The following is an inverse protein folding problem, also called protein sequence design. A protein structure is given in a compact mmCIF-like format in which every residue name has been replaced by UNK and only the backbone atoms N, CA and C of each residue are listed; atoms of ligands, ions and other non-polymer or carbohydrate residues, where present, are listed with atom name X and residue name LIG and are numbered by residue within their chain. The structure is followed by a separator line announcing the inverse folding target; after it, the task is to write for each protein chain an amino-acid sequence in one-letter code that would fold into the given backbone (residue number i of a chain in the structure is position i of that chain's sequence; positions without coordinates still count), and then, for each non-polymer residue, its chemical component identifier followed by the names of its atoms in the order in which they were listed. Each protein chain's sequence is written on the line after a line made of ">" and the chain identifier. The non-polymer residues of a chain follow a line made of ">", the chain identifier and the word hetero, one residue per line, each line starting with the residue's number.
data_IF_839758511559
#
_entry.id   IF_839758511559
#
_cell.length_a   1.000
_cell.length_b   1.000
_cell.length_c   1.000
_cell.angle_alpha   90.00
_cell.angle_beta   90.00
_cell.angle_gamma   90.00
#
_symmetry.space_group_name_H-M   'P 1'
#
loop_
_entity.id
_entity.type
_entity.pdbx_description
1 polymer ?
#
# COMPACT_ATOMS: atom_id res chain seq x y z
N UNK A 1 22.60 -47.64 -27.89
CA UNK A 1 22.47 -47.48 -25.85
C UNK A 1 21.23 -46.30 -25.58
N UNK A 2 19.75 -46.73 -25.71
CA UNK A 2 19.49 -46.24 -24.55
C UNK A 2 19.33 -45.16 -23.56
N UNK A 3 18.48 -44.35 -23.38
CA UNK A 3 17.45 -44.40 -24.09
C UNK A 3 16.38 -43.05 -23.16
N UNK A 4 14.68 -43.27 -23.76
CA UNK A 4 14.03 -43.30 -23.25
C UNK A 4 13.89 -41.21 -22.41
N UNK A 5 12.79 -40.79 -23.53
CA UNK A 5 11.89 -39.41 -22.68
C UNK A 5 10.87 -39.10 -21.75
N UNK A 6 10.74 -38.34 -21.08
CA UNK A 6 9.45 -38.50 -20.40
C UNK A 6 8.84 -37.20 -20.70
N UNK A 7 7.34 -37.25 -20.55
CA UNK A 7 6.72 -36.02 -20.78
C UNK A 7 6.45 -35.03 -19.22
N UNK A 8 5.94 -33.94 -18.87
CA UNK A 8 4.81 -33.83 -18.38
C UNK A 8 5.22 -32.65 -17.83
N UNK A 9 4.07 -31.53 -17.42
CA UNK A 9 3.81 -30.68 -17.08
C UNK A 9 3.92 -30.56 -15.66
N UNK A 10 3.80 -29.76 -14.46
CA UNK A 10 2.99 -29.84 -13.54
C UNK A 10 2.80 -28.10 -13.09
N UNK A 11 1.52 -28.18 -12.81
CA UNK A 11 0.32 -27.40 -12.88
C UNK A 11 0.62 -26.93 -10.90
N UNK A 12 0.49 -25.56 -10.98
CA UNK A 12 -0.33 -25.21 -9.50
C UNK A 12 0.59 -25.54 -8.13
N UNK A 13 0.85 -24.39 -7.49
CA UNK A 13 0.55 -24.39 -6.13
C UNK A 13 0.72 -22.84 -5.70
N UNK A 14 -0.33 -22.03 -5.79
CA UNK A 14 -0.73 -21.08 -4.71
C UNK A 14 -1.22 -21.61 -3.55
N UNK A 15 -0.30 -21.59 -2.31
CA UNK A 15 -0.50 -21.25 -1.04
C UNK A 15 -1.13 -20.18 -0.02
N UNK A 16 -2.91 -19.92 0.30
CA UNK A 16 -3.19 -18.56 0.51
C UNK A 16 -3.17 -19.87 1.59
N UNK A 17 -2.30 -19.52 2.50
CA UNK A 17 -2.83 -19.47 4.19
C UNK A 17 -3.04 -18.17 4.92
N UNK A 18 -4.47 -18.72 4.83
CA UNK A 18 -5.34 -18.10 5.64
C UNK A 18 -5.15 -18.58 7.27
N UNK A 19 -4.34 -17.65 7.85
CA UNK A 19 -3.75 -18.16 9.32
C UNK A 19 -4.66 -17.82 10.61
N UNK A 20 -5.62 -18.46 10.52
CA UNK A 20 -6.66 -18.46 11.99
C UNK A 20 -5.84 -19.50 12.95
N UNK A 21 -4.70 -18.89 13.39
CA UNK A 21 -4.15 -19.84 14.37
C UNK A 21 -4.72 -19.93 15.76
N UNK A 22 -5.60 -20.44 16.13
CA UNK A 22 -6.14 -20.85 17.78
C UNK A 22 -4.75 -21.01 18.80
N UNK A 23 -3.93 -19.69 19.18
CA UNK A 23 -2.72 -20.35 19.85
C UNK A 23 -3.11 -20.31 21.82
N UNK A 24 -3.10 -21.77 22.31
CA UNK A 24 -3.27 -21.81 23.86
C UNK A 24 -1.83 -21.32 24.36
N UNK A 25 -1.98 -20.71 25.19
CA UNK A 25 -0.93 -20.09 26.29
C UNK A 25 0.20 -20.93 26.61
N UNK A 26 2.07 -19.93 26.84
CA UNK A 26 2.61 -20.36 27.51
C UNK A 26 3.79 -20.40 26.71
N UNK A 27 4.89 -19.84 26.43
CA UNK A 27 5.95 -19.13 26.51
C UNK A 27 6.61 -18.01 26.24
N UNK A 28 6.76 -17.11 26.95
CA UNK A 28 7.41 -15.85 26.50
C UNK A 28 8.95 -15.52 26.03
N UNK A 29 8.49 -15.58 24.65
CA UNK A 29 9.62 -15.01 23.83
C UNK A 29 9.46 -15.15 22.23
N UNK A 30 8.36 -14.48 22.16
CA UNK A 30 7.79 -13.91 20.77
C UNK A 30 8.73 -12.90 20.48
N UNK A 31 9.93 -13.04 19.55
CA UNK A 31 10.43 -12.13 19.08
C UNK A 31 9.52 -11.58 17.70
N UNK A 32 8.52 -10.56 17.94
CA UNK A 32 7.77 -10.42 17.27
C UNK A 32 8.30 -9.97 16.00
N UNK A 33 8.85 -10.22 15.52
CA UNK A 33 9.48 -9.24 14.07
C UNK A 33 8.03 -7.66 14.04
N UNK A 34 8.61 -7.01 14.21
CA UNK A 34 7.96 -5.63 13.98
C UNK A 34 8.19 -5.24 12.46
N UNK A 35 7.25 -5.66 12.19
CA UNK A 35 6.82 -4.81 10.45
C UNK A 35 6.58 -3.85 11.12
N UNK A 36 7.95 -2.91 10.63
CA UNK A 36 7.95 -1.11 10.81
C UNK A 36 7.08 -0.53 9.38
N UNK A 37 5.68 -0.63 9.32
CA UNK A 37 5.24 0.33 8.60
C UNK A 37 6.20 1.25 8.48
N UNK A 38 6.82 1.86 7.41
CA UNK A 38 6.94 3.09 7.30
C UNK A 38 6.10 4.32 7.26
N UNK A 39 5.62 5.18 7.98
CA UNK A 39 5.31 5.92 8.94
C UNK A 39 5.43 7.54 7.76
N UNK A 40 4.57 8.03 7.20
CA UNK A 40 5.17 8.99 6.34
C UNK A 40 6.17 10.01 7.08
N UNK A 41 7.02 10.42 6.39
CA UNK A 41 7.77 11.05 7.14
C UNK A 41 7.76 12.52 6.39
N UNK A 42 7.21 13.60 7.04
CA UNK A 42 6.83 15.10 6.24
C UNK A 42 8.26 15.79 5.82
N UNK A 43 7.86 16.74 4.49
CA UNK A 43 9.00 17.68 4.23
C UNK A 43 8.98 18.89 5.31
N UNK A 44 10.37 18.65 5.31
CA UNK A 44 11.00 20.39 5.49
C UNK A 44 11.07 21.16 4.91
N UNK A 45 10.10 22.61 4.37
CA UNK A 45 9.96 22.95 3.95
C UNK A 45 10.90 24.24 3.66
N UNK A 46 11.54 24.59 2.48
CA UNK A 46 11.97 25.89 2.12
C UNK A 46 11.79 26.83 1.03
N UNK A 47 11.35 27.79 1.03
CA UNK A 47 11.40 28.72 0.04
C UNK A 47 12.36 29.50 -0.74
N UNK A 48 12.68 29.41 -1.66
CA UNK A 48 14.13 30.10 -2.76
C UNK A 48 12.94 31.42 -3.00
N UNK A 49 11.92 31.71 -3.51
CA UNK A 49 11.34 32.76 -4.14
C UNK A 49 10.52 31.82 -5.37
N UNK A 50 10.59 31.08 -5.66
CA UNK A 50 9.76 30.76 -7.09
C UNK A 50 8.20 30.16 -6.99
N UNK A 51 7.87 30.87 -6.35
CA UNK A 51 6.60 30.43 -5.95
C UNK A 51 6.14 29.26 -5.54
N UNK A 52 6.92 28.30 -4.99
CA UNK A 52 6.37 27.13 -4.46
C UNK A 52 7.68 27.01 -3.68
N UNK A 53 7.87 25.62 -3.01
CA UNK A 53 8.55 25.20 -1.37
C UNK A 53 9.56 23.93 -2.20
N UNK A 54 10.57 23.95 -1.78
CA UNK A 54 11.28 22.28 -1.97
C UNK A 54 11.70 21.54 -0.33
N UNK A 55 11.42 20.58 -0.47
CA UNK A 55 11.71 19.68 0.35
C UNK A 55 13.16 19.32 0.73
N UNK A 56 13.50 19.37 1.91
CA UNK A 56 15.13 19.75 1.90
C UNK A 56 15.46 18.47 3.07
N UNK A 57 16.22 17.71 2.03
CA UNK A 57 16.74 16.33 2.38
C UNK A 57 18.15 16.28 3.13
N UNK A 58 18.93 15.92 4.03
CA UNK A 58 20.23 15.60 4.07
C UNK A 58 20.61 14.09 4.62
N UNK A 59 21.74 13.85 5.12
CA UNK A 59 22.03 12.21 5.14
C UNK A 59 21.44 11.54 5.86
N UNK A 60 20.59 12.49 6.99
CA UNK A 60 19.67 11.42 7.92
C UNK A 60 17.99 11.69 7.89
N UNK A 61 17.91 12.90 7.00
CA UNK A 61 16.39 13.09 6.84
C UNK A 61 15.93 13.05 5.70
N UNK A 62 14.65 12.72 4.72
CA UNK A 62 14.04 12.84 3.89
C UNK A 62 12.89 12.69 4.10
N UNK A 63 11.75 12.92 2.99
CA UNK A 63 10.23 13.21 2.88
C UNK A 63 9.76 12.24 2.25
N UNK A 64 8.95 11.15 2.83
CA UNK A 64 8.47 9.54 2.48
C UNK A 64 7.11 9.58 2.37
N UNK A 65 6.41 9.37 1.51
CA UNK A 65 4.90 8.63 1.14
C UNK A 65 4.76 7.31 2.81
N UNK A 66 3.75 7.40 2.86
CA UNK A 66 3.15 6.34 3.70
C UNK A 66 2.53 5.01 3.02
N UNK A 67 3.42 4.04 3.96
CA UNK A 67 3.45 2.86 3.13
C UNK A 67 1.43 2.81 3.17
N UNK A 68 0.87 2.40 2.43
CA UNK A 68 -0.32 2.06 2.31
C UNK A 68 -0.65 0.37 2.47
N UNK A 69 -1.57 -0.02 3.91
CA UNK A 69 -2.05 -1.21 3.81
C UNK A 69 -2.82 -1.94 3.23
N UNK A 70 -2.80 -3.16 3.02
CA UNK A 70 -3.68 -4.01 2.40
C UNK A 70 -5.56 -3.37 2.52
N UNK A 71 -5.62 -3.23 3.93
CA UNK A 71 -6.84 -3.13 4.28
C UNK A 71 -7.26 -1.33 3.95
N UNK A 72 -6.33 -0.46 3.41
CA UNK A 72 -6.63 0.75 3.14
C UNK A 72 -6.99 0.64 1.68
N UNK A 73 -6.19 -0.18 0.66
CA UNK A 73 -6.15 -0.84 -0.89
C UNK A 73 -7.61 -1.88 -1.16
N UNK A 74 -8.54 -1.53 -0.92
CA UNK A 74 -9.50 -2.58 -1.18
C UNK A 74 -10.41 -2.11 -2.17
N UNK A 75 -11.00 -2.88 -3.30
CA UNK A 75 -11.59 -2.87 -3.87
C UNK A 75 -13.00 -1.45 -3.94
N UNK A 76 -12.97 -1.22 -2.74
CA UNK A 76 -13.60 0.47 -2.65
C UNK A 76 -13.20 1.42 -2.06
N UNK A 77 -12.11 1.46 -1.69
CA UNK A 77 -11.19 2.62 -1.71
C UNK A 77 -10.61 2.68 -2.81
N UNK A 78 -10.05 4.09 -2.97
CA UNK A 78 -8.86 4.85 -3.52
C UNK A 78 -7.93 5.28 -2.36
N UNK A 79 -6.60 5.78 -2.81
CA UNK A 79 -6.09 6.48 -2.45
C UNK A 79 -5.73 7.37 -2.82
N UNK A 80 -5.88 8.85 -2.40
CA UNK A 80 -5.81 10.08 -3.02
C UNK A 80 -4.47 11.05 -2.61
N UNK A 81 -3.51 11.30 -3.40
CA UNK A 81 -1.79 11.59 -2.69
C UNK A 81 -2.44 13.41 -3.55
N UNK A 82 -2.13 14.10 -2.52
CA UNK A 82 -1.50 15.67 -3.06
C UNK A 82 -0.94 16.36 -3.06
N UNK A 83 -0.41 16.45 -4.14
CA UNK A 83 0.79 17.61 -4.11
C UNK A 83 0.29 19.09 -4.67
N UNK A 84 0.71 20.37 -4.12
CA UNK A 84 0.11 21.91 -4.50
C UNK A 84 1.12 22.83 -4.37
N UNK A 85 0.96 23.77 -5.48
CA UNK A 85 2.20 25.00 -5.35
C UNK A 85 1.93 25.61 -4.00
N UNK A 86 1.18 25.53 -3.10
CA UNK A 86 1.09 25.99 -1.92
C UNK A 86 1.96 25.16 -1.03
N UNK A 87 2.46 24.02 -1.19
CA UNK A 87 3.44 22.85 -0.92
C UNK A 87 2.68 21.66 -0.01
N UNK A 88 1.61 21.55 -0.47
CA UNK A 88 1.46 20.10 -0.13
C UNK A 88 2.35 19.05 -0.90
N UNK A 89 3.13 18.07 0.21
CA UNK A 89 3.52 17.17 -0.04
C UNK A 89 3.25 15.76 -0.02
N UNK A 90 2.51 14.70 -1.36
CA UNK A 90 2.32 13.62 -1.07
C UNK A 90 1.57 13.68 0.07
N UNK A 91 0.80 14.42 0.58
CA UNK A 91 -0.56 14.49 1.30
C UNK A 91 -1.47 13.34 0.94
N UNK A 92 -1.84 12.11 1.82
CA UNK A 92 -2.41 11.14 1.53
C UNK A 92 -3.86 11.04 2.05
N UNK A 93 -5.04 10.64 1.68
CA UNK A 93 -6.20 10.49 2.09
C UNK A 93 -6.80 9.18 1.35
N UNK A 94 -7.65 8.57 1.76
CA UNK A 94 -8.34 7.74 1.71
C UNK A 94 -9.76 8.00 1.26
N UNK A 95 -10.14 7.75 -0.22
CA UNK A 95 -11.75 7.80 -0.09
C UNK A 95 -12.38 6.55 -0.96
N UNK A 96 -14.07 6.97 -0.38
CA UNK A 96 -14.47 5.25 -0.55
C UNK A 96 -15.09 5.69 -2.28
N UNK A 97 -15.18 4.75 -2.64
CA UNK A 97 -15.96 4.89 -4.55
C UNK A 97 -17.92 4.78 -3.60
N UNK A 98 -18.53 5.90 -4.18
CA UNK A 98 -19.81 5.73 -4.04
C UNK A 98 -20.37 5.25 -4.86
N UNK A 99 -21.29 4.31 -4.89
CA UNK A 99 -22.60 3.42 -5.34
C UNK A 99 -23.30 4.18 -5.61
N UNK A 100 -23.28 4.13 -7.07
CA UNK A 100 -24.84 4.50 -7.66
C UNK A 100 -25.50 3.27 -8.92
N UNK A 101 -26.62 3.39 -8.81
CA UNK A 101 -27.48 2.65 -9.71
C UNK A 101 -27.66 3.21 -10.72
N UNK A 102 -27.05 3.00 -11.78
CA UNK A 102 -27.07 3.23 -13.30
C UNK A 102 -28.97 2.85 -13.27
N UNK A 103 -30.11 4.35 -13.48
CA UNK A 103 -31.06 4.23 -13.61
C UNK A 103 -31.93 3.93 -15.44
N UNK A 104 -31.34 2.89 -15.94
CA UNK A 104 -31.97 2.93 -16.84
C UNK A 104 -33.38 3.35 -17.46
N UNK A 105 -33.49 4.44 -17.92
CA UNK A 105 -35.02 4.54 -17.81
C UNK A 105 -35.54 4.51 -19.51
N UNK A 106 -36.38 3.24 -18.99
CA UNK A 106 -37.40 2.61 -20.05
C UNK A 106 -38.19 3.13 -20.43
N UNK A 107 -38.37 4.44 -21.24
CA UNK A 107 -39.78 4.97 -20.76
C UNK A 107 -40.68 3.92 -22.10
N UNK A 108 -41.66 3.73 -21.60
CA UNK A 108 -42.66 2.56 -21.92
C UNK A 108 -43.83 3.31 -23.41
#
# INVERSE_FOLDING_TARGET
>A
MVGKGIKQQAHLNRQHTSSKVCYLSLTKNVLSAHTAFAQAQQCVRKDYGHGSVVCVCNATYCDFAAELSDDQLTGKNLAHYVSSKSGHRLLSMTMEFSSSTCKTSSTS
#
